data_IF_804207727606
#
_entry.id   IF_804207727606
#
_cell.length_a   1.000
_cell.length_b   1.000
_cell.length_c   1.000
_cell.angle_alpha   90.00
_cell.angle_beta   90.00
_cell.angle_gamma   90.00
#
_symmetry.space_group_name_H-M   'P 1'
#
loop_
_entity.id
_entity.type
_entity.pdbx_description
1 polymer ?
#
# COMPACT_ATOMS: atom_id res chain seq x y z
N UNK A 1 34.57 -22.35 6.17
CA UNK A 1 34.00 -21.51 5.61
C UNK A 1 33.81 -20.72 4.93
N UNK A 2 32.28 -20.90 3.91
CA UNK A 2 32.52 -19.93 2.67
C UNK A 2 32.85 -18.36 3.06
N UNK A 3 33.58 -17.85 1.85
CA UNK A 3 34.35 -16.31 2.00
C UNK A 3 32.86 -15.69 1.64
N UNK A 4 32.07 -15.97 1.03
CA UNK A 4 30.54 -15.38 0.53
C UNK A 4 29.87 -15.31 1.27
N UNK A 5 29.04 -14.17 1.65
CA UNK A 5 27.66 -13.76 1.85
C UNK A 5 26.79 -13.65 1.25
N UNK A 6 25.53 -14.17 1.13
CA UNK A 6 24.40 -14.29 -0.09
C UNK A 6 23.17 -13.29 0.63
N UNK A 7 23.08 -12.16 0.07
CA UNK A 7 21.88 -11.17 0.47
C UNK A 7 20.59 -11.47 -0.62
N UNK A 8 19.45 -11.80 0.30
CA UNK A 8 18.18 -12.08 -0.56
C UNK A 8 17.25 -10.93 0.01
N UNK A 9 16.54 -10.62 -1.37
CA UNK A 9 15.78 -9.78 -1.39
C UNK A 9 14.46 -10.52 -1.56
N UNK A 10 12.77 -9.33 -1.58
CA UNK A 10 12.04 -9.77 -2.03
C UNK A 10 12.06 -10.98 -2.65
N UNK A 11 12.26 -10.91 -3.94
CA UNK A 11 12.55 -11.62 -5.09
C UNK A 11 12.28 -12.83 -5.32
N UNK A 12 13.27 -13.41 -4.48
CA UNK A 12 13.42 -14.89 -3.92
C UNK A 12 12.22 -15.43 -3.81
N UNK A 13 10.62 -14.71 -3.03
CA UNK A 13 9.80 -15.33 -2.51
C UNK A 13 8.82 -15.36 -3.93
N UNK A 14 9.32 -14.39 -4.74
CA UNK A 14 8.15 -14.12 -6.07
C UNK A 14 8.30 -15.14 -7.33
N UNK A 15 9.29 -16.14 -6.86
CA UNK A 15 9.71 -17.21 -8.09
C UNK A 15 8.93 -17.94 -8.52
N UNK A 16 8.54 -18.04 -9.70
CA UNK A 16 7.55 -19.28 -10.40
C UNK A 16 7.45 -20.51 -9.43
N UNK A 17 6.36 -20.90 -8.42
CA UNK A 17 6.20 -21.85 -7.54
C UNK A 17 5.90 -21.20 -6.82
N UNK A 18 6.61 -20.39 -5.71
CA UNK A 18 6.27 -20.03 -4.85
C UNK A 18 5.13 -19.02 -4.49
N UNK A 19 5.78 -18.11 -5.71
CA UNK A 19 4.17 -17.11 -6.09
C UNK A 19 3.64 -16.55 -4.99
N UNK A 20 4.61 -15.89 -3.88
CA UNK A 20 4.78 -15.08 -2.86
C UNK A 20 4.43 -13.69 -3.35
N UNK A 21 3.20 -13.38 -3.09
CA UNK A 21 2.75 -11.47 -3.13
C UNK A 21 3.97 -10.31 -3.03
N UNK A 22 3.82 -9.33 -3.72
CA UNK A 22 5.17 -8.11 -3.34
C UNK A 22 4.42 -7.79 -2.90
N UNK A 23 5.14 -6.29 -2.19
CA UNK A 23 4.41 -5.37 -1.46
C UNK A 23 3.31 -4.57 -2.22
N UNK A 24 3.57 -4.30 -3.13
CA UNK A 24 1.96 -3.27 -3.97
C UNK A 24 0.58 -4.16 -4.01
N UNK A 25 0.79 -5.57 -3.77
CA UNK A 25 -0.40 -6.80 -4.44
C UNK A 25 -0.48 -7.36 -2.60
N UNK A 26 0.62 -6.87 -1.74
CA UNK A 26 -0.12 -7.75 -0.27
C UNK A 26 -1.20 -7.12 -0.16
N UNK A 27 -1.68 -6.16 0.61
CA UNK A 27 -2.68 -5.52 0.79
C UNK A 27 -4.05 -6.54 0.08
N UNK A 28 -4.26 -6.30 -1.21
CA UNK A 28 -5.51 -7.15 -1.39
C UNK A 28 -5.24 -8.42 -1.45
N UNK A 29 -4.13 -9.18 -1.11
CA UNK A 29 -4.14 -11.10 -0.82
C UNK A 29 -4.10 -10.90 0.89
N UNK A 30 -4.28 -10.20 1.91
CA UNK A 30 -4.78 -10.40 2.74
C UNK A 30 -6.21 -9.83 3.39
N UNK A 31 -6.56 -8.89 2.38
CA UNK A 31 -7.95 -8.81 2.64
C UNK A 31 -8.82 -9.74 2.01
N UNK A 32 -8.28 -10.59 1.07
CA UNK A 32 -8.79 -11.64 0.24
C UNK A 32 -9.19 -13.16 1.50
N UNK A 33 -8.03 -13.16 2.14
CA UNK A 33 -7.69 -14.13 2.92
C UNK A 33 -8.34 -14.16 4.33
N UNK A 34 -8.70 -12.70 4.77
CA UNK A 34 -9.69 -12.55 5.80
C UNK A 34 -11.08 -12.61 5.51
N UNK A 35 -11.37 -12.27 4.18
CA UNK A 35 -12.54 -12.30 3.49
C UNK A 35 -12.80 -13.89 3.30
N UNK A 36 -11.98 -14.99 3.33
CA UNK A 36 -12.05 -16.34 3.07
C UNK A 36 -11.63 -17.10 3.76
N UNK A 37 -10.10 -18.20 3.90
CA UNK A 37 -9.87 -19.22 5.00
C UNK A 37 -9.28 -18.18 6.02
N UNK A 38 -9.22 -17.36 6.38
CA UNK A 38 -8.80 -16.38 7.20
C UNK A 38 -9.95 -15.67 8.09
N UNK A 39 -11.22 -16.03 7.53
CA UNK A 39 -12.08 -15.60 8.63
C UNK A 39 -12.42 -15.63 10.03
N UNK A 40 -12.11 -16.98 10.15
CA UNK A 40 -12.09 -16.95 11.67
C UNK A 40 -10.80 -16.46 12.04
N UNK A 41 -9.32 -15.80 11.73
CA UNK A 41 -8.64 -15.04 12.03
C UNK A 41 -9.35 -13.62 12.43
N UNK A 42 -9.62 -13.05 11.33
CA UNK A 42 -10.26 -11.80 11.73
C UNK A 42 -11.35 -11.93 12.67
N UNK A 43 -12.37 -12.95 13.32
CA UNK A 43 -13.19 -12.97 13.93
C UNK A 43 -12.20 -13.04 15.39
N UNK A 44 -11.70 -13.50 15.55
CA UNK A 44 -10.52 -13.42 16.88
C UNK A 44 -10.11 -12.48 17.01
N UNK A 45 -9.21 -11.97 16.10
CA UNK A 45 -8.54 -10.88 16.37
C UNK A 45 -9.60 -9.46 16.21
N UNK A 46 -10.94 -9.49 16.39
CA UNK A 46 -11.60 -8.76 16.45
C UNK A 46 -12.64 -8.87 17.88
N UNK A 47 -12.71 -10.07 18.08
CA UNK A 47 -12.81 -9.90 19.63
C UNK A 47 -12.05 -10.38 20.97
N UNK A 48 -10.71 -9.64 20.20
CA UNK A 48 -9.31 -9.53 21.40
C UNK A 48 -9.56 -7.97 20.94
N UNK A 49 -10.30 -7.59 20.46
CA UNK A 49 -9.72 -5.66 20.12
C UNK A 49 -11.04 -5.07 20.05
N UNK A 50 -11.84 -4.91 21.65
CA UNK A 50 -13.03 -4.66 21.70
C UNK A 50 -12.86 -2.83 20.98
N UNK A 51 -14.36 -2.63 20.26
CA UNK A 51 -14.47 -1.80 19.93
C UNK A 51 -13.58 -1.41 18.36
N UNK A 52 -13.07 -2.30 17.43
CA UNK A 52 -11.74 -1.78 16.50
C UNK A 52 -12.74 -1.73 15.49
N UNK A 53 -12.85 -0.64 14.73
CA UNK A 53 -13.80 0.43 13.83
C UNK A 53 -13.01 -0.26 12.38
N UNK A 54 -11.69 -0.21 12.68
CA UNK A 54 -11.00 -0.66 11.07
C UNK A 54 -11.26 -1.76 10.23
N UNK A 55 -11.21 -1.68 8.88
CA UNK A 55 -11.73 -2.35 7.76
C UNK A 55 -11.04 -1.71 7.10
N UNK A 56 -9.87 -2.94 5.93
CA UNK A 56 -9.44 -2.19 4.89
C UNK A 56 -10.47 -1.50 3.68
N UNK A 57 -11.76 -1.89 3.87
CA UNK A 57 -12.96 -1.26 3.14
C UNK A 57 -13.07 0.21 3.78
N UNK A 58 -13.24 0.63 4.98
CA UNK A 58 -12.68 2.01 5.62
C UNK A 58 -11.75 2.60 5.12
N UNK A 59 -10.34 2.09 5.13
CA UNK A 59 -9.14 2.46 4.76
C UNK A 59 -9.40 3.42 3.18
N UNK A 60 -9.63 2.52 2.35
CA UNK A 60 -10.07 2.82 1.06
C UNK A 60 -10.95 4.33 1.03
N UNK A 61 -11.80 4.12 1.64
CA UNK A 61 -12.70 5.54 2.04
C UNK A 61 -12.10 6.99 2.16
N UNK A 62 -11.36 6.35 3.32
CA UNK A 62 -10.32 7.43 3.56
C UNK A 62 -9.31 8.08 2.88
N UNK A 63 -8.82 6.83 1.68
CA UNK A 63 -7.63 7.33 0.73
C UNK A 63 -8.34 7.87 0.08
N UNK A 64 -9.59 7.95 -0.45
CA UNK A 64 -10.33 8.92 -1.31
C UNK A 64 -10.79 9.70 -1.03
N UNK A 65 -10.51 10.07 0.28
CA UNK A 65 -10.53 11.43 0.41
C UNK A 65 -9.55 12.10 0.88
N UNK A 66 -9.01 11.49 1.13
CA UNK A 66 -7.26 12.33 0.76
C UNK A 66 -6.76 12.86 -0.54
N UNK A 67 -7.50 11.81 -1.14
CA UNK A 67 -7.13 12.45 -3.15
C UNK A 67 -7.36 14.03 -2.78
N UNK A 68 -8.85 14.60 -2.70
CA UNK A 68 -9.01 15.91 -2.86
C UNK A 68 -8.09 16.56 -2.53
N UNK A 69 -7.25 16.16 -1.23
CA UNK A 69 -6.54 17.62 -0.43
C UNK A 69 -4.90 17.40 -1.00
N UNK A 70 -4.79 16.16 -1.82
CA UNK A 70 -3.47 16.33 -2.66
C UNK A 70 -2.75 17.43 -3.07
N UNK A 71 -1.25 17.85 -3.09
CA UNK A 71 -0.66 18.81 -3.63
C UNK A 71 -0.94 18.16 -5.45
N UNK A 72 -0.85 19.19 -6.27
CA UNK A 72 -0.64 19.66 -7.46
C UNK A 72 0.25 18.63 -8.28
N UNK A 73 1.39 18.56 -7.85
CA UNK A 73 1.99 17.61 -7.91
C UNK A 73 2.42 16.06 -7.42
N UNK A 74 1.63 15.81 -6.60
CA UNK A 74 1.55 14.06 -6.18
C UNK A 74 -0.04 13.53 -7.57
N UNK A 75 -0.80 14.77 -7.39
CA UNK A 75 -2.01 14.67 -8.41
C UNK A 75 -1.37 14.18 -9.92
N UNK A 76 -0.16 14.93 -10.26
CA UNK A 76 0.90 14.34 -11.37
C UNK A 76 0.89 13.45 -11.63
N UNK A 77 1.58 12.88 -10.67
CA UNK A 77 2.44 11.63 -10.09
C UNK A 77 1.48 10.83 -10.09
N UNK A 78 0.07 10.91 -10.22
CA UNK A 78 -0.51 9.84 -10.18
C UNK A 78 -1.13 9.67 -11.37
N UNK A 79 -1.43 10.34 -12.45
CA UNK A 79 -1.97 10.32 -13.44
C UNK A 79 -0.80 9.89 -14.05
N UNK A 80 0.58 10.35 -14.46
CA UNK A 80 1.90 9.36 -14.94
C UNK A 80 1.87 8.18 -14.83
N UNK A 81 1.52 7.83 -13.59
CA UNK A 81 1.43 6.11 -13.07
C UNK A 81 0.57 5.38 -13.90
N UNK A 82 -0.73 5.96 -14.19
CA UNK A 82 -1.88 5.46 -14.50
C UNK A 82 -1.77 5.59 -16.14
N UNK A 83 -1.48 6.22 -17.03
CA UNK A 83 -0.92 6.28 -17.89
C UNK A 83 0.65 5.58 -18.45
N UNK A 84 0.97 5.38 -17.92
CA UNK A 84 2.31 3.94 -17.99
C UNK A 84 1.63 2.68 -17.77
N UNK A 85 1.07 2.58 -16.79
CA UNK A 85 -0.25 1.68 -17.34
C UNK A 85 -0.36 0.85 -18.08
N UNK A 86 -1.80 2.07 -18.63
CA UNK A 86 -2.77 1.91 -19.68
C UNK A 86 -1.97 1.81 -21.32
N UNK A 87 -0.50 2.43 -20.40
CA UNK A 87 0.69 2.61 -22.36
C UNK A 87 0.70 0.81 -22.13
N UNK A 88 1.41 0.12 -21.36
CA UNK A 88 1.61 -1.05 -21.25
C UNK A 88 0.42 -2.30 -21.93
N UNK A 89 -0.44 -1.57 -21.76
CA UNK A 89 -1.57 -2.61 -22.05
C UNK A 89 -1.66 -3.32 -22.81
N UNK A 90 -1.97 -4.64 -23.68
CA UNK A 90 -2.16 -5.27 -24.39
C UNK A 90 -3.43 -4.52 -25.41
N UNK A 91 -3.33 -4.85 -26.73
CA UNK A 91 -4.49 -4.53 -27.38
C UNK A 91 -5.95 -4.63 -26.67
N UNK A 92 -5.86 -5.86 -26.35
CA UNK A 92 -7.03 -6.61 -25.95
C UNK A 92 -7.97 -5.89 -24.93
N UNK A 93 -6.95 -5.29 -24.15
CA UNK A 93 -7.59 -4.94 -22.64
C UNK A 93 -8.42 -3.50 -22.96
N UNK A 94 -9.55 -3.26 -24.05
CA UNK A 94 -9.78 -2.31 -24.17
C UNK A 94 -10.92 -1.71 -23.11
N UNK A 95 -11.34 -2.03 -22.48
CA UNK A 95 -12.36 -1.60 -21.02
C UNK A 95 -10.95 -1.05 -20.20
N UNK A 96 -10.26 -1.87 -20.01
CA UNK A 96 -9.19 -1.66 -18.56
C UNK A 96 -8.43 -0.29 -19.24
N UNK A 97 -8.38 0.14 -20.41
CA UNK A 97 -7.86 1.31 -21.26
C UNK A 97 -8.56 2.58 -20.73
N UNK A 98 -9.96 2.07 -21.06
CA UNK A 98 -10.84 3.09 -21.02
C UNK A 98 -11.03 3.65 -19.97
N UNK A 99 -11.18 2.76 -18.88
CA UNK A 99 -11.16 3.00 -17.25
C UNK A 99 -10.35 4.01 -17.03
N UNK A 100 -8.60 3.43 -17.16
CA UNK A 100 -7.48 4.26 -17.36
C UNK A 100 -7.83 5.66 -18.15
N UNK A 101 -8.45 5.91 -19.17
CA UNK A 101 -8.67 7.56 -19.64
C UNK A 101 -9.93 7.96 -18.70
N UNK A 102 -10.67 7.07 -18.43
CA UNK A 102 -11.62 8.28 -17.13
C UNK A 102 -10.82 8.44 -15.95
N UNK A 103 -9.73 7.90 -15.77
CA UNK A 103 -9.24 8.27 -14.27
C UNK A 103 -8.49 9.24 -14.62
N UNK A 104 -7.54 9.23 -15.56
CA UNK A 104 -6.97 10.80 -16.45
C UNK A 104 -7.57 11.87 -16.29
N UNK A 105 -8.54 11.21 -16.92
CA UNK A 105 -9.73 12.60 -17.21
C UNK A 105 -9.88 13.62 -15.84
N UNK A 106 -10.51 12.84 -14.99
CA UNK A 106 -10.57 12.75 -13.80
C UNK A 106 -10.17 14.10 -12.96
N UNK A 107 -8.79 13.45 -12.85
CA UNK A 107 -7.23 13.70 -12.17
C UNK A 107 -6.71 15.48 -12.72
N UNK A 108 -6.88 15.09 -14.45
CA UNK A 108 -6.88 16.15 -15.09
C UNK A 108 -7.70 17.62 -14.84
N UNK A 109 -8.65 17.14 -14.52
CA UNK A 109 -9.76 18.36 -13.96
C UNK A 109 -9.33 19.10 -12.59
N UNK A 110 -8.89 17.53 -11.97
CA UNK A 110 -8.78 18.64 -10.38
C UNK A 110 -7.46 19.18 -10.36
N UNK A 111 -6.41 18.83 -11.23
CA UNK A 111 -5.14 19.56 -10.92
C UNK A 111 -5.62 20.74 -11.81
N UNK A 112 -6.37 21.10 -12.98
CA UNK A 112 -6.84 22.38 -13.46
C UNK A 112 -7.13 23.34 -12.41
N UNK A 113 -8.26 23.00 -11.57
CA UNK A 113 -9.03 23.04 -10.43
C UNK A 113 -7.68 23.89 -9.10
N UNK A 114 -6.65 23.01 -9.10
CA UNK A 114 -6.09 23.40 -7.77
C UNK A 114 -4.74 24.22 -8.74
N UNK A 115 -4.72 24.58 -10.15
CA UNK A 115 -4.08 25.46 -10.72
C UNK A 115 -4.48 26.64 -10.57
N UNK A 116 -5.43 26.61 -11.55
CA UNK A 116 -6.00 28.19 -11.23
C UNK A 116 -6.76 28.50 -9.98
N UNK A 117 -7.02 27.71 -9.18
CA UNK A 117 -6.77 28.43 -7.86
C UNK A 117 -6.26 28.97 -7.19
N UNK A 118 -4.65 28.90 -7.75
CA UNK A 118 -3.70 29.78 -7.25
C UNK A 118 -3.20 31.03 -7.58
N UNK A 119 -2.95 32.44 -6.35
CA UNK A 119 -3.02 32.98 -6.96
C UNK A 119 -1.94 33.77 -7.91
N UNK A 120 -1.88 34.20 -9.67
CA UNK A 120 -1.02 34.18 -10.38
C UNK A 120 -0.16 36.03 -9.95
N UNK A 121 0.76 36.22 -10.45
CA UNK A 121 2.10 37.00 -9.97
C UNK A 121 1.01 38.59 -10.53
N UNK A 122 1.07 38.15 -11.47
CA UNK A 122 -0.03 39.47 -12.59
C UNK A 122 -1.68 39.89 -11.12
N UNK A 123 -2.03 39.09 -10.51
CA UNK A 123 -2.89 39.07 -9.88
C UNK A 123 -2.29 39.81 -8.24
N UNK A 124 -1.21 39.07 -7.85
CA UNK A 124 -0.62 39.30 -6.51
C UNK A 124 0.15 41.28 -6.80
N UNK A 125 0.56 41.46 -7.93
CA UNK A 125 0.73 42.54 -8.49
C UNK A 125 -0.10 43.84 -8.00
N UNK A 126 -1.28 43.71 -8.66
CA UNK A 126 -2.58 44.20 -8.57
C UNK A 126 -2.98 44.15 -7.36
N UNK A 127 -3.26 42.75 -6.38
CA UNK A 127 -3.46 43.69 -4.97
C UNK A 127 -2.63 44.30 -4.41
N UNK A 128 -1.22 44.41 -4.33
CA UNK A 128 -0.15 45.26 -3.81
C UNK A 128 -0.78 46.52 -4.62
N UNK A 129 -0.73 46.61 -5.61
CA UNK A 129 -0.87 48.23 -6.22
C UNK A 129 -2.59 48.56 -5.38
N UNK A 130 -3.41 48.30 -5.65
CA UNK A 130 -4.42 48.39 -5.06
C UNK A 130 -4.86 49.24 -3.46
N UNK A 131 -3.90 47.92 -2.98
CA UNK A 131 -3.67 47.87 -1.54
C UNK A 131 -2.14 48.40 -0.43
N UNK A 132 -1.53 49.12 -1.22
CA UNK A 132 -0.06 49.13 -0.81
C UNK A 132 0.18 49.02 0.55
N UNK A 133 -0.86 49.39 1.48
CA UNK A 133 0.03 49.49 3.49
C UNK A 133 -0.66 48.18 3.70
N UNK A 134 -1.54 47.47 2.95
CA UNK A 134 -2.18 46.19 3.48
C UNK A 134 -1.77 44.95 3.02
N UNK A 135 -0.75 44.90 1.65
CA UNK A 135 -1.48 43.81 1.03
C UNK A 135 -0.11 42.22 1.34
N UNK A 136 0.42 42.88 2.34
CA UNK A 136 1.75 41.86 2.77
C UNK A 136 0.54 40.92 4.06
N UNK A 137 -0.50 42.01 4.75
CA UNK A 137 -1.47 40.99 5.63
C UNK A 137 -2.17 40.45 4.39
N UNK A 138 -2.75 40.66 3.34
CA UNK A 138 -3.98 40.71 2.38
C UNK A 138 -3.17 39.08 1.77
N UNK A 139 -2.19 39.13 1.58
CA UNK A 139 -1.61 37.86 0.85
C UNK A 139 -1.11 36.58 1.88
N UNK A 140 -1.89 36.39 2.52
CA UNK A 140 -1.58 35.55 3.65
C UNK A 140 -1.71 34.06 3.19
N UNK A 141 -2.46 33.31 1.76
CA UNK A 141 -2.39 32.96 1.16
C UNK A 141 -2.02 32.66 -0.29
N UNK A 142 -1.23 31.89 -0.93
CA UNK A 142 -0.93 31.70 -2.11
C UNK A 142 -1.99 31.29 -2.72
N UNK A 143 -3.70 31.15 -2.38
CA UNK A 143 -4.40 30.76 -3.04
C UNK A 143 -6.00 31.45 -2.79
N UNK A 144 -6.48 30.92 -3.78
CA UNK A 144 -8.31 32.26 -3.82
C UNK A 144 -9.02 30.95 -2.99
N UNK A 145 -8.60 29.43 -2.95
CA UNK A 145 -9.37 28.12 -2.82
C UNK A 145 -8.70 27.95 -1.37
N UNK A 146 -9.31 27.38 -0.43
CA UNK A 146 -8.55 26.53 0.46
C UNK A 146 -8.86 25.47 0.02
N UNK A 147 -8.18 24.59 -0.75
CA UNK A 147 -7.53 23.15 -1.01
C UNK A 147 -8.49 22.28 0.12
N UNK A 148 -7.67 22.61 0.76
CA UNK A 148 -7.80 21.44 1.67
C UNK A 148 -9.05 21.34 2.69
N UNK A 149 -10.32 22.47 2.42
CA UNK A 149 -11.47 22.48 2.67
C UNK A 149 -12.49 22.13 1.86
N UNK A 150 -11.85 21.98 0.30
CA UNK A 150 -12.37 21.54 -0.78
C UNK A 150 -13.48 19.83 -0.58
N UNK A 151 -14.03 19.72 -1.20
CA UNK A 151 -14.83 18.09 -0.85
C UNK A 151 -15.25 17.77 -2.45
N UNK A 152 -14.46 16.82 -2.90
CA UNK A 152 -14.51 15.93 -3.53
C UNK A 152 -16.50 15.58 -3.90
N UNK A 153 -17.36 15.64 -5.06
CA UNK A 153 -18.18 15.39 -5.70
C UNK A 153 -18.54 13.79 -5.00
N UNK A 154 -19.86 13.26 -4.38
CA UNK A 154 -20.40 12.17 -4.41
C UNK A 154 -20.04 11.40 -5.62
N UNK A 155 -20.19 11.34 -7.11
CA UNK A 155 -20.18 10.80 -8.17
C UNK A 155 -18.31 10.47 -8.16
N UNK A 156 -17.88 11.48 -7.89
CA UNK A 156 -16.22 11.46 -8.29
C UNK A 156 -15.55 10.32 -7.09
N UNK A 157 -16.01 10.72 -5.84
CA UNK A 157 -15.90 9.58 -4.81
C UNK A 157 -16.22 8.45 -4.64
N UNK A 158 -17.02 8.17 -5.46
CA UNK A 158 -17.52 6.87 -5.67
C UNK A 158 -17.31 6.23 -7.16
N UNK A 159 -16.73 7.18 -8.23
CA UNK A 159 -15.53 6.37 -8.98
C UNK A 159 -14.59 5.72 -8.77
N UNK A 160 -13.63 6.69 -7.69
CA UNK A 160 -12.66 6.42 -7.19
C UNK A 160 -12.60 5.05 -6.47
N UNK A 161 -13.40 5.15 -5.54
CA UNK A 161 -14.02 4.18 -4.39
C UNK A 161 -13.77 2.82 -5.05
N UNK A 162 -14.61 2.81 -6.09
CA UNK A 162 -14.61 1.34 -7.42
C UNK A 162 -13.89 1.27 -7.94
N UNK A 163 -12.99 2.22 -8.41
CA UNK A 163 -11.61 1.88 -8.68
C UNK A 163 -10.62 1.33 -7.55
N UNK A 164 -10.60 2.13 -6.71
CA UNK A 164 -9.57 1.10 -5.93
C UNK A 164 -10.10 -0.10 -5.11
N UNK A 165 -11.20 -0.36 -5.11
CA UNK A 165 -11.95 -1.62 -4.99
C UNK A 165 -11.42 -2.69 -5.60
N UNK A 166 -11.16 -2.14 -6.78
CA UNK A 166 -10.93 -3.36 -8.09
C UNK A 166 -9.22 -3.84 -7.81
N UNK A 167 -8.52 -2.77 -6.84
CA UNK A 167 -7.11 -3.02 -6.52
C UNK A 167 -7.05 -4.52 -5.75
N UNK A 168 -8.29 -4.56 -4.58
CA UNK A 168 -8.46 -5.62 -3.83
C UNK A 168 -9.17 -6.69 -4.25
N UNK A 169 -9.83 -6.54 -5.11
CA UNK A 169 -10.43 -8.04 -5.93
C UNK A 169 -9.13 -8.44 -6.32
N UNK A 170 -9.51 -10.05 -6.79
CA UNK A 170 -8.88 -10.91 -7.32
C UNK A 170 -8.50 -11.55 -8.86
N UNK A 171 -8.98 -9.88 -9.49
CA UNK A 171 -8.33 -9.40 -11.20
C UNK A 171 -7.44 -9.03 -10.88
N UNK A 172 -6.16 -8.67 -10.61
CA UNK A 172 -5.33 -7.62 -11.08
C UNK A 172 -5.46 -6.48 -11.77
N UNK A 173 -6.35 -5.35 -11.24
CA UNK A 173 -6.71 -4.76 -12.31
C UNK A 173 -5.46 -3.20 -12.15
N UNK A 174 -5.12 -3.18 -13.02
CA UNK A 174 -3.94 -2.26 -13.27
C UNK A 174 -3.68 -0.60 -12.92
N UNK A 175 -5.41 -0.09 -13.40
CA UNK A 175 -5.34 0.87 -13.16
C UNK A 175 -5.64 1.34 -11.67
N UNK A 176 -6.28 0.21 -10.80
CA UNK A 176 -5.99 0.14 -9.72
C UNK A 176 -5.07 0.12 -8.91
N UNK A 177 -4.24 -0.79 -9.23
CA UNK A 177 -2.72 -1.00 -8.80
C UNK A 177 -2.12 0.16 -8.51
N UNK A 178 -1.79 0.91 -10.05
CA UNK A 178 -1.07 2.16 -10.71
C UNK A 178 -2.07 3.36 -9.65
N UNK A 179 -3.81 3.19 -9.39
CA UNK A 179 -3.81 4.53 -8.35
C UNK A 179 -3.40 4.17 -6.92
N UNK A 180 -3.61 2.89 -6.52
CA UNK A 180 -3.53 3.00 -5.37
C UNK A 180 -2.16 2.30 -4.41
N UNK A 181 -1.30 2.93 -5.18
CA UNK A 181 0.57 1.81 -5.49
C UNK A 181 0.85 2.54 -3.63
N UNK A 182 0.40 3.84 -3.91
CA UNK A 182 0.84 4.56 -2.57
C UNK A 182 -0.09 4.24 -1.73
N UNK A 183 -1.64 4.56 -2.17
CA UNK A 183 -2.28 4.72 -1.07
C UNK A 183 -2.51 3.20 -0.16
N UNK A 184 -2.20 2.08 -1.23
CA UNK A 184 -2.94 0.96 -0.26
C UNK A 184 -1.48 -0.12 -0.18
N UNK A 185 -0.45 0.81 0.21
CA UNK A 185 0.71 0.21 0.84
C UNK A 185 0.75 -0.06 2.30
N UNK A 186 0.49 -1.47 2.27
CA UNK A 186 0.31 -1.84 4.06
C UNK A 186 1.72 -1.21 4.63
N UNK A 187 3.17 -1.11 4.17
CA UNK A 187 4.04 -0.62 5.28
C UNK A 187 3.84 0.53 5.40
N UNK A 188 3.70 1.65 4.58
CA UNK A 188 2.86 2.99 4.83
C UNK A 188 1.79 3.11 5.63
N UNK A 189 0.95 1.44 5.97
CA UNK A 189 0.03 2.05 6.83
C UNK A 189 0.53 1.43 7.93
N UNK A 190 1.20 0.60 8.26
CA UNK A 190 1.86 0.34 9.68
C UNK A 190 2.42 1.34 10.32
N UNK A 191 3.19 2.52 9.45
CA UNK A 191 3.91 3.09 10.15
C UNK A 191 3.06 4.43 10.53
N UNK A 192 2.15 4.65 9.48
CA UNK A 192 1.29 5.56 9.92
C UNK A 192 0.58 5.34 11.51
N UNK A 193 0.21 3.74 11.46
CA UNK A 193 -0.56 3.75 12.83
C UNK A 193 0.45 3.28 14.19
N UNK A 194 1.45 2.59 13.41
CA UNK A 194 2.51 2.56 14.49
C UNK A 194 3.35 3.84 15.63
N UNK A 195 2.68 5.37 14.78
CA UNK A 195 2.56 6.70 15.27
C UNK A 195 1.86 6.49 16.71
N UNK A 196 0.94 5.79 16.46
CA UNK A 196 -0.01 6.10 17.90
C UNK A 196 0.47 5.74 19.09
N UNK A 197 1.52 4.71 19.14
CA UNK A 197 2.52 4.31 19.86
C UNK A 197 2.81 5.60 20.28
N UNK A 198 3.04 6.38 20.05
CA UNK A 198 4.38 7.72 20.58
C UNK A 198 3.48 8.57 20.97
N UNK A 199 2.21 8.79 20.32
CA UNK A 199 0.95 9.73 20.76
C UNK A 199 0.14 9.46 21.37
N UNK A 200 0.33 8.26 22.32
CA UNK A 200 -0.56 7.54 23.08
C UNK A 200 -2.02 7.39 22.82
N UNK A 201 -2.15 6.81 21.42
CA UNK A 201 -3.62 7.23 20.34
C UNK A 201 -4.35 5.52 20.40
N UNK A 202 -5.23 5.17 21.38
CA UNK A 202 -5.58 4.26 21.53
C UNK A 202 -6.02 3.44 20.12
N UNK A 203 -6.72 4.09 19.75
CA UNK A 203 -7.47 3.60 17.85
C UNK A 203 -6.03 3.15 16.77
N UNK A 204 -5.07 3.80 16.44
CA UNK A 204 -4.24 3.76 16.15
C UNK A 204 -3.45 2.35 16.79
N UNK A 205 -2.65 2.37 17.71
CA UNK A 205 -2.15 1.20 18.35
C UNK A 205 -3.27 -0.34 18.10
N UNK A 206 -5.24 0.13 18.32
CA UNK A 206 -5.58 -1.08 18.10
C UNK A 206 -5.56 -1.56 16.56
N UNK A 207 -5.35 -0.78 15.48
CA UNK A 207 -5.32 -0.69 14.35
C UNK A 207 -3.95 -1.12 13.78
N UNK A 208 -3.11 -0.79 14.13
CA UNK A 208 -1.38 -1.08 13.90
C UNK A 208 -1.67 -2.91 14.40
N UNK A 209 -2.62 -3.20 15.55
CA UNK A 209 -2.20 -4.54 15.92
C UNK A 209 -3.26 -5.31 15.35
N UNK A 210 -4.23 -5.16 14.38
CA UNK A 210 -5.17 -5.71 13.94
C UNK A 210 -4.53 -5.84 12.71
N UNK A 211 -3.71 -4.88 12.15
CA UNK A 211 -3.48 -4.97 10.78
C UNK A 211 -1.87 -5.74 10.62
N UNK A 212 -1.09 -5.80 11.51
CA UNK A 212 -0.08 -6.42 12.03
C UNK A 212 -0.23 -7.94 12.02
N UNK A 213 -1.32 -8.57 12.76
CA UNK A 213 -1.17 -9.89 13.34
C UNK A 213 -2.41 -10.42 11.88
N UNK A 214 -3.02 -9.39 11.25
CA UNK A 214 -3.80 -9.81 10.02
C UNK A 214 -2.89 -10.22 8.88
N UNK A 215 -1.61 -9.28 8.55
CA UNK A 215 -0.88 -9.64 8.05
C UNK A 215 0.18 -11.12 8.03
N UNK A 216 0.88 -11.00 9.42
CA UNK A 216 1.27 -12.18 9.86
C UNK A 216 0.52 -13.47 9.48
N UNK A 217 -0.82 -13.82 10.22
CA UNK A 217 -1.51 -14.57 9.79
C UNK A 217 -1.54 -15.34 8.00
N UNK A 218 -1.56 -14.18 7.28
CA UNK A 218 -1.82 -14.12 6.28
C UNK A 218 -0.56 -14.90 5.63
N UNK A 219 0.68 -13.98 6.06
CA UNK A 219 1.86 -14.87 5.53
C UNK A 219 2.02 -16.39 6.04
N UNK A 220 1.96 -16.41 7.22
CA UNK A 220 2.05 -17.97 7.82
C UNK A 220 0.92 -18.97 6.82
N UNK A 221 -0.10 -18.38 6.04
CA UNK A 221 -1.13 -19.63 5.80
C UNK A 221 -0.61 -19.78 4.54
N UNK A 222 0.17 -18.30 4.19
CA UNK A 222 1.04 -18.54 2.49
C UNK A 222 1.67 -19.63 2.51
N UNK A 223 3.22 -19.83 3.16
CA UNK A 223 4.05 -19.96 3.73
C UNK A 223 3.31 -21.87 3.63
N UNK A 224 2.46 -22.11 4.50
CA UNK A 224 1.89 -23.56 4.83
C UNK A 224 1.59 -23.95 3.36
N UNK A 225 0.72 -23.20 2.62
CA UNK A 225 0.15 -23.80 1.36
C UNK A 225 1.13 -23.82 0.36
N UNK A 226 2.54 -23.48 0.35
CA UNK A 226 3.36 -23.58 -0.48
C UNK A 226 4.30 -24.85 -0.06
N UNK A 227 4.32 -25.12 1.05
CA UNK A 227 4.92 -26.47 1.64
C UNK A 227 4.23 -27.31 1.41
N UNK A 228 3.03 -27.00 1.49
CA UNK A 228 2.06 -28.56 1.15
C UNK A 228 1.78 -28.40 -0.16
N UNK A 229 2.02 -27.53 -0.73
CA UNK A 229 1.86 -28.01 -2.82
C UNK A 229 3.54 -28.67 -2.86
N UNK A 230 4.71 -28.49 -2.32
CA UNK A 230 5.78 -28.56 -2.60
C UNK A 230 6.24 -30.20 -1.79
N UNK A 231 5.44 -30.30 -1.00
CA UNK A 231 5.88 -31.73 -0.19
C UNK A 231 7.34 -31.78 0.55
N UNK A 232 7.91 -32.89 -0.06
CA UNK A 232 9.43 -32.97 0.18
C UNK A 232 10.23 -32.52 -1.25
N UNK A 233 9.45 -31.83 -1.72
CA UNK A 233 10.53 -31.37 -3.09
C UNK A 233 11.06 -30.43 -3.08
N UNK A 234 12.23 -29.70 -3.43
CA UNK A 234 13.15 -29.00 -3.09
C UNK A 234 12.36 -27.42 -3.84
N UNK A 235 12.05 -26.29 -3.12
CA UNK A 235 11.41 -24.70 -3.35
C UNK A 235 12.54 -24.34 -4.67
N UNK A 236 11.31 -23.94 -5.94
CA UNK A 236 11.71 -22.98 -6.46
C UNK A 236 12.83 -22.22 -5.95
N UNK A 237 13.91 -21.81 -6.52
CA UNK A 237 15.16 -21.09 -6.18
C UNK A 237 15.85 -21.75 -4.89
N UNK A 238 15.40 -21.93 -3.80
CA UNK A 238 15.80 -22.04 -2.18
C UNK A 238 16.61 -23.73 -2.72
N UNK A 239 16.27 -24.48 -3.24
CA UNK A 239 16.57 -25.61 -3.46
C UNK A 239 18.19 -25.57 -4.58
N UNK A 240 18.47 -24.70 -5.18
CA UNK A 240 19.32 -24.72 -5.92
C UNK A 240 20.35 -24.18 -5.16
N UNK A 241 20.11 -23.38 -4.07
CA UNK A 241 21.08 -22.77 -3.09
C UNK A 241 22.39 -23.41 -2.62
N UNK A 242 23.48 -23.09 -2.64
CA UNK A 242 24.62 -24.28 -1.93
C UNK A 242 24.18 -24.43 -0.72
N UNK A 243 24.53 -25.21 0.08
CA UNK A 243 24.67 -25.32 1.34
C UNK A 243 25.62 -25.00 2.48
N UNK A 244 26.85 -24.89 1.84
CA UNK A 244 28.29 -24.15 2.43
C UNK A 244 28.20 -22.69 2.73
N UNK A 245 26.99 -21.93 2.70
CA UNK A 245 27.15 -20.34 2.39
C UNK A 245 26.06 -19.96 3.73
N UNK A 246 26.42 -18.69 4.24
CA UNK A 246 25.85 -18.37 5.10
C UNK A 246 24.98 -17.12 4.59
N UNK A 247 23.59 -16.77 4.26
CA UNK A 247 22.85 -16.11 4.06
C UNK A 247 21.90 -14.91 4.71
N UNK A 248 21.84 -14.04 4.66
CA UNK A 248 20.99 -13.10 5.31
C UNK A 248 19.60 -12.72 4.43
N UNK A 249 18.01 -12.94 4.61
CA UNK A 249 16.95 -12.67 4.17
C UNK A 249 16.18 -11.73 4.18
N UNK A 250 15.79 -10.70 3.76
CA UNK A 250 14.80 -9.50 3.82
C UNK A 250 13.47 -9.96 4.12
N UNK A 251 14.05 -11.20 3.70
CA UNK A 251 12.24 -12.18 3.69
C UNK A 251 11.67 -12.42 4.67
N UNK A 252 10.55 -12.78 5.07
CA UNK A 252 9.79 -13.35 6.32
C UNK A 252 9.90 -14.58 6.37
N UNK A 253 9.55 -15.23 5.40
CA UNK A 253 9.43 -16.98 5.42
C UNK A 253 10.68 -18.09 5.43
N UNK A 254 10.24 -18.88 6.27
CA UNK A 254 11.18 -20.03 6.97
C UNK A 254 12.00 -21.07 5.08
N UNK A 255 11.91 -20.09 4.73
CA UNK A 255 11.85 -21.40 2.95
C UNK A 255 13.31 -21.30 2.55
N UNK A 256 14.53 -20.32 3.54
CA UNK A 256 15.68 -19.79 3.35
C UNK A 256 16.61 -21.08 4.76
N UNK A 257 16.02 -20.91 6.16
CA UNK A 257 16.57 -21.15 7.05
C UNK A 257 15.82 -23.19 6.97
N UNK A 258 14.94 -23.95 6.41
CA UNK A 258 14.73 -24.89 5.75
C UNK A 258 15.51 -25.36 4.58
N UNK A 259 16.25 -24.81 3.99
CA UNK A 259 17.37 -25.08 3.06
C UNK A 259 18.50 -24.94 3.78
N UNK A 260 19.33 -23.69 4.65
CA UNK A 260 20.74 -23.71 5.04
C UNK A 260 20.72 -24.00 6.57
N UNK A 261 19.44 -24.15 7.48
CA UNK A 261 19.82 -24.55 8.69
C UNK A 261 19.63 -23.11 9.61
N UNK A 262 19.31 -22.94 11.00
CA UNK A 262 18.65 -22.01 11.68
C UNK A 262 20.45 -21.09 11.61
N UNK A 263 22.16 -21.68 11.93
CA UNK A 263 23.06 -21.16 11.98
C UNK A 263 23.64 -20.04 10.79
N UNK A 264 23.14 -20.92 9.56
CA UNK A 264 23.42 -20.01 8.04
C UNK A 264 22.48 -19.18 7.68
N UNK A 265 21.60 -19.27 8.18
CA UNK A 265 20.37 -18.25 7.87
C UNK A 265 19.85 -16.75 8.60
N UNK A 266 20.34 -15.87 8.11
CA UNK A 266 20.17 -14.79 9.12
C UNK A 266 18.61 -13.82 8.61
N UNK A 267 17.86 -13.69 9.20
CA UNK A 267 16.74 -12.90 9.21
C UNK A 267 16.62 -11.62 9.76
N UNK A 268 16.70 -10.60 8.77
CA UNK A 268 17.07 -8.84 8.93
C UNK A 268 15.91 -8.32 9.67
N UNK A 269 14.47 -8.57 9.14
CA UNK A 269 13.64 -8.19 9.75
C UNK A 269 12.82 -9.19 10.66
N UNK A 270 13.40 -9.83 11.23
CA UNK A 270 13.37 -11.36 11.85
C UNK A 270 11.89 -12.14 10.88
N UNK A 271 11.41 -13.08 11.29
CA UNK A 271 10.80 -14.71 10.40
C UNK A 271 9.58 -14.66 11.03
N UNK A 272 8.60 -15.62 10.14
CA UNK A 272 7.65 -16.42 10.86
C UNK A 272 7.40 -17.22 11.14
N UNK A 273 8.84 -17.94 11.94
CA UNK A 273 8.85 -18.71 12.81
C UNK A 273 9.13 -18.57 14.43
N UNK A 274 9.42 -16.97 14.88
CA UNK A 274 8.70 -16.82 15.73
C UNK A 274 7.81 -15.62 16.16
N UNK A 275 7.17 -15.37 17.15
CA UNK A 275 6.29 -14.20 17.31
C UNK A 275 6.32 -13.86 18.93
N UNK A 276 6.15 -12.58 19.51
CA UNK A 276 6.16 -12.23 20.52
C UNK A 276 4.17 -12.31 20.99
N UNK A 277 4.64 -13.20 22.31
CA UNK A 277 3.49 -13.31 23.11
C UNK A 277 2.47 -12.07 23.39
N UNK A 278 1.65 -11.50 23.54
CA UNK A 278 1.18 -10.07 24.36
C UNK A 278 0.14 -10.39 25.32
N UNK A 279 0.15 -11.85 25.48
CA UNK A 279 -1.16 -12.43 26.83
C UNK A 279 0.01 -12.38 28.17
N UNK A 280 0.83 -12.01 28.36
CA UNK A 280 1.25 -12.21 29.60
C UNK A 280 1.51 -10.99 30.22
#
# INVERSE_FOLDING_TARGET
>A
MSQHLLILGAGADRTSGIDFPLANTLLAEVTRYLDGPGKPVDDALRAMLPGLRFSFNSMIARAVDKIATREPHEQKAMVQRVQEAIASLPPEKVAVRKHGELIIRLFNKLALIAENSQLDEETENLIREVFPKDADDLIDSDSILDIHKLSLSDTFKTVLKRTLKMGLSSDQHEVAAALGADMLNIETLLIEKFLGFYNDKPSDIKNYLYISWALWAFLVARQKEVLAAHGASPLPFYGKLPTNVRAITLNYTSFLQQRLGSDQAVYFHGGLAEYVRMDT
#
